data_IF_466392931300
#
_entry.id   IF_466392931300
#
_cell.length_a   1.000
_cell.length_b   1.000
_cell.length_c   1.000
_cell.angle_alpha   90.00
_cell.angle_beta   90.00
_cell.angle_gamma   90.00
#
_symmetry.space_group_name_H-M   'P 1'
#
loop_
_entity.id
_entity.type
_entity.pdbx_description
1 polymer ?
#
# COMPACT_ATOMS: atom_id res chain seq x y z
N UNK A 1 -6.19 34.63 19.63
CA UNK A 1 -5.52 33.41 18.22
C UNK A 1 -5.60 34.67 17.22
N UNK A 2 -7.10 34.88 16.71
CA UNK A 2 -7.42 35.24 15.76
C UNK A 2 -7.08 36.89 15.33
N UNK A 3 -6.91 37.69 16.01
CA UNK A 3 -5.97 38.90 16.04
C UNK A 3 -5.04 38.48 15.49
N UNK A 4 -4.04 37.57 16.32
CA UNK A 4 -2.15 36.53 15.15
C UNK A 4 -2.45 36.38 14.15
N UNK A 5 -3.68 35.68 13.50
CA UNK A 5 -3.22 35.35 12.43
C UNK A 5 -4.02 36.63 11.21
N UNK A 6 -4.57 37.44 11.82
CA UNK A 6 -4.72 38.57 10.68
C UNK A 6 -3.71 39.62 10.81
N UNK A 7 -2.47 39.56 11.30
CA UNK A 7 -1.16 40.26 11.06
C UNK A 7 -0.01 39.58 10.77
N UNK A 8 0.05 37.80 10.26
CA UNK A 8 0.87 37.13 9.73
C UNK A 8 0.72 37.40 7.97
N UNK A 9 2.39 36.88 7.56
CA UNK A 9 2.74 37.68 6.50
C UNK A 9 3.99 36.87 6.24
N UNK A 10 4.53 35.65 4.88
CA UNK A 10 4.98 34.82 5.26
C UNK A 10 6.40 35.37 5.60
N UNK A 11 6.38 36.79 5.48
CA UNK A 11 8.29 37.43 6.02
C UNK A 11 8.08 37.51 7.40
N UNK A 12 6.85 37.36 8.33
CA UNK A 12 7.15 37.69 9.40
C UNK A 12 6.65 36.28 9.78
N UNK A 13 6.29 35.30 9.47
CA UNK A 13 6.22 33.54 9.94
C UNK A 13 7.60 33.14 9.48
N UNK A 14 7.80 33.46 8.44
CA UNK A 14 9.52 32.89 8.38
C UNK A 14 10.51 33.18 8.91
N UNK A 15 10.46 34.82 9.69
CA UNK A 15 11.57 35.17 10.55
C UNK A 15 11.48 34.51 11.92
N UNK A 16 9.71 34.30 12.31
CA UNK A 16 9.51 33.88 13.96
C UNK A 16 10.14 31.92 14.31
N UNK A 17 9.69 31.55 12.87
CA UNK A 17 10.62 30.25 12.62
C UNK A 17 12.13 29.88 12.76
N UNK A 18 12.72 30.75 11.80
CA UNK A 18 14.08 30.96 12.06
C UNK A 18 14.24 30.99 13.41
N UNK A 19 14.09 32.19 14.40
CA UNK A 19 14.31 32.68 15.25
C UNK A 19 13.88 31.34 16.48
N UNK A 20 13.02 30.48 16.33
CA UNK A 20 12.41 29.66 17.13
C UNK A 20 13.44 28.18 16.75
N UNK A 21 14.15 28.25 15.85
CA UNK A 21 15.32 27.07 15.29
C UNK A 21 16.16 27.32 15.74
N UNK A 22 17.01 29.01 16.23
CA UNK A 22 17.88 29.51 16.41
C UNK A 22 17.96 29.49 17.72
N UNK A 23 17.34 29.60 18.67
CA UNK A 23 16.71 29.16 19.98
C UNK A 23 17.06 27.94 20.73
N UNK A 24 17.07 26.79 19.68
CA UNK A 24 16.57 25.45 19.87
C UNK A 24 15.14 25.07 20.67
N UNK A 25 14.00 25.89 20.43
CA UNK A 25 12.28 26.02 20.88
C UNK A 25 11.97 24.82 19.89
N UNK A 26 12.05 23.48 20.05
CA UNK A 26 11.63 22.45 19.09
C UNK A 26 10.15 22.05 19.59
N UNK A 27 9.07 22.35 20.66
CA UNK A 27 8.08 21.73 20.91
C UNK A 27 7.19 23.15 19.94
N UNK A 28 7.18 23.91 19.58
CA UNK A 28 6.25 24.66 18.50
C UNK A 28 6.31 24.08 17.24
N UNK A 29 7.33 23.05 17.02
CA UNK A 29 7.47 22.05 15.28
C UNK A 29 6.70 21.22 15.86
N UNK A 30 6.23 20.61 17.08
CA UNK A 30 5.85 18.94 17.29
C UNK A 30 4.39 19.35 16.42
N UNK A 31 3.48 21.05 16.64
CA UNK A 31 2.23 20.73 16.28
C UNK A 31 2.08 20.59 14.62
N UNK A 32 3.66 20.88 14.06
CA UNK A 32 3.71 20.75 12.37
C UNK A 32 2.96 19.38 12.00
N UNK A 33 2.24 18.68 11.25
CA UNK A 33 2.06 17.31 11.01
C UNK A 33 2.43 17.54 9.26
N UNK A 34 2.30 16.46 8.48
CA UNK A 34 2.24 16.48 7.04
C UNK A 34 1.63 15.01 7.11
N UNK A 35 0.79 15.40 5.85
CA UNK A 35 -0.02 13.82 5.61
C UNK A 35 0.71 13.35 4.10
N UNK A 36 1.22 12.40 4.03
CA UNK A 36 1.96 11.93 2.77
C UNK A 36 1.43 10.66 1.61
N UNK A 37 0.86 10.92 0.23
CA UNK A 37 0.73 10.03 -0.40
C UNK A 37 2.35 9.10 -0.54
N UNK A 38 2.20 7.53 -0.79
CA UNK A 38 3.31 6.78 -1.09
C UNK A 38 2.62 5.76 -2.30
N UNK A 39 3.32 5.82 -2.99
CA UNK A 39 2.96 4.77 -3.98
C UNK A 39 4.37 3.86 -5.05
N UNK A 40 4.30 3.22 -5.85
CA UNK A 40 5.80 2.39 -5.86
C UNK A 40 6.78 1.88 -5.01
N UNK A 41 6.39 1.21 -4.13
CA UNK A 41 6.69 0.61 -2.87
C UNK A 41 6.46 -0.64 -2.54
N UNK A 42 7.01 -0.98 -2.75
CA UNK A 42 6.93 -2.94 -2.02
C UNK A 42 6.17 -2.96 -1.08
N UNK A 43 5.68 -4.32 -0.84
CA UNK A 43 5.25 -4.62 0.13
C UNK A 43 5.56 -5.21 1.43
N UNK A 44 7.40 -4.94 0.57
CA UNK A 44 8.77 -5.78 1.89
C UNK A 44 8.99 -4.22 2.85
N UNK A 45 8.78 -3.06 1.80
CA UNK A 45 8.88 -1.84 2.81
C UNK A 45 7.35 -1.36 3.51
N UNK A 46 6.33 -1.91 2.92
CA UNK A 46 5.01 -1.64 4.20
C UNK A 46 5.23 -2.47 5.37
N UNK A 47 5.64 -3.44 5.42
CA UNK A 47 6.13 -4.63 6.35
C UNK A 47 7.09 -3.77 7.39
N UNK A 48 8.09 -2.98 6.96
CA UNK A 48 8.93 -2.41 7.91
C UNK A 48 8.56 -1.26 8.64
N UNK A 49 7.81 -0.49 7.64
CA UNK A 49 7.30 1.10 7.61
C UNK A 49 6.42 1.08 8.27
N UNK A 50 5.43 0.20 8.56
CA UNK A 50 4.40 -0.14 9.75
C UNK A 50 4.73 -0.21 11.20
N UNK A 51 5.84 -0.76 11.41
CA UNK A 51 6.59 -1.40 12.66
C UNK A 51 6.71 0.12 13.24
N UNK A 52 6.87 1.48 13.28
CA UNK A 52 6.75 2.60 12.88
C UNK A 52 5.11 2.81 14.13
N UNK A 53 5.61 3.30 15.41
CA UNK A 53 3.99 3.38 16.31
C UNK A 53 3.85 4.78 16.28
N UNK A 54 4.38 6.16 16.15
CA UNK A 54 3.88 7.43 15.81
C UNK A 54 2.99 7.23 14.33
N UNK A 55 2.86 6.62 14.13
CA UNK A 55 2.22 6.62 12.55
C UNK A 55 1.02 5.69 12.67
N UNK A 56 -0.54 6.35 11.40
CA UNK A 56 -1.36 5.76 11.01
C UNK A 56 -0.67 5.60 9.63
N UNK A 57 -1.40 4.17 9.25
CA UNK A 57 -1.26 3.63 7.87
C UNK A 57 -2.47 3.21 7.21
N UNK A 58 -2.78 4.04 6.38
CA UNK A 58 -3.74 3.61 5.32
C UNK A 58 -3.57 3.48 4.05
N UNK A 59 -3.51 1.95 3.83
CA UNK A 59 -2.67 0.97 2.81
C UNK A 59 -3.93 0.47 2.26
N UNK A 60 -3.66 0.20 0.90
CA UNK A 60 -4.41 -0.17 -0.31
C UNK A 60 -4.49 -2.06 -0.24
N UNK A 61 -5.59 -2.27 0.11
CA UNK A 61 -5.92 -3.73 0.52
C UNK A 61 -5.95 -4.66 -0.80
N UNK A 62 -5.04 -5.81 -0.75
CA UNK A 62 -5.10 -6.94 -1.48
C UNK A 62 -6.43 -7.51 -1.29
N UNK A 63 -7.27 -7.65 -0.81
CA UNK A 63 -8.62 -8.36 -0.69
C UNK A 63 -9.77 -7.76 -0.94
N UNK A 64 -9.82 -6.57 -1.71
CA UNK A 64 -10.37 -5.63 -2.27
C UNK A 64 -10.07 -5.49 -3.57
N UNK A 65 -8.78 -5.46 -3.91
CA UNK A 65 -8.22 -5.04 -5.08
C UNK A 65 -7.57 -6.68 -5.76
N UNK A 66 -8.86 -6.72 -7.04
CA UNK A 66 -7.82 -7.35 -7.70
C UNK A 66 -6.75 -7.21 -8.66
N UNK A 67 -5.71 -7.79 -8.93
CA UNK A 67 -4.13 -7.58 -9.17
C UNK A 67 -4.23 -8.36 -10.58
N UNK A 68 -5.34 -7.70 -11.71
CA UNK A 68 -5.55 -8.30 -13.13
C UNK A 68 -4.20 -7.56 -13.51
N UNK A 69 -3.65 -6.30 -12.92
CA UNK A 69 -2.35 -5.64 -13.27
C UNK A 69 -1.69 -5.46 -12.45
N UNK A 70 -0.04 -6.82 -12.68
CA UNK A 70 0.64 -7.28 -11.42
C UNK A 70 1.38 -6.08 -11.58
N UNK A 71 1.81 -5.45 -10.85
CA UNK A 71 2.90 -4.65 -10.44
C UNK A 71 3.71 -5.09 -9.47
N UNK A 72 5.30 -4.87 -9.58
CA UNK A 72 6.14 -5.26 -8.71
C UNK A 72 7.48 -4.11 -8.69
N UNK A 73 7.95 -4.47 -7.37
CA UNK A 73 9.86 -3.24 -7.01
C UNK A 73 10.59 -4.11 -7.54
N UNK A 74 11.41 -3.54 -8.28
CA UNK A 74 12.66 -4.22 -8.61
C UNK A 74 13.42 -3.92 -7.41
N UNK A 75 14.18 -4.30 -6.30
CA UNK A 75 15.60 -4.17 -5.87
C UNK A 75 16.60 -3.29 -6.63
N UNK A 76 16.92 -2.11 -6.23
CA UNK A 76 18.30 -2.25 -7.23
C UNK A 76 19.39 -2.87 -7.14
N UNK A 77 19.89 -3.74 -6.14
CA UNK A 77 20.66 -5.07 -5.93
C UNK A 77 20.74 -5.86 -7.02
N UNK A 78 19.29 -6.13 -7.12
CA UNK A 78 18.60 -7.15 -8.45
C UNK A 78 18.70 -6.64 -9.38
N UNK A 79 18.29 -5.37 -9.60
CA UNK A 79 18.67 -4.63 -10.88
C UNK A 79 20.02 -4.51 -11.41
N UNK A 80 20.72 -4.30 -10.84
CA UNK A 80 22.27 -4.47 -11.12
C UNK A 80 22.94 -5.21 -11.40
N UNK A 81 22.51 -6.53 -11.38
CA UNK A 81 23.06 -7.93 -11.78
C UNK A 81 21.98 -8.41 -12.58
N UNK A 82 22.56 -8.71 -14.07
CA UNK A 82 21.47 -8.98 -15.15
C UNK A 82 21.14 -10.23 -15.05
N UNK A 83 21.83 -11.46 -14.68
CA UNK A 83 21.66 -12.95 -14.57
C UNK A 83 20.47 -12.89 -13.00
N UNK A 84 20.20 -12.24 -12.15
CA UNK A 84 19.59 -11.60 -10.73
C UNK A 84 18.12 -11.18 -11.19
N UNK A 85 18.29 -10.13 -12.47
CA UNK A 85 17.17 -9.36 -12.31
C UNK A 85 16.60 -10.44 -13.90
N UNK A 86 16.99 -10.94 -14.58
CA UNK A 86 16.43 -12.40 -15.32
C UNK A 86 16.24 -12.91 -14.42
N UNK A 87 15.94 -14.01 -13.75
CA UNK A 87 15.46 -14.85 -12.39
C UNK A 87 14.50 -13.85 -11.72
N UNK A 88 14.56 -12.82 -11.21
CA UNK A 88 13.76 -12.11 -10.92
C UNK A 88 12.34 -12.04 -11.13
N UNK A 89 12.67 -11.36 -12.73
CA UNK A 89 11.60 -11.24 -13.53
C UNK A 89 10.99 -12.42 -13.44
N UNK A 90 11.45 -13.44 -14.20
CA UNK A 90 11.05 -15.12 -14.70
C UNK A 90 10.15 -15.35 -13.01
N UNK A 91 10.20 -15.15 -12.16
CA UNK A 91 9.95 -15.59 -10.76
C UNK A 91 8.43 -14.64 -10.68
N UNK A 92 8.53 -13.24 -10.86
CA UNK A 92 7.36 -12.62 -10.97
C UNK A 92 6.09 -12.85 -12.03
N UNK A 93 6.71 -13.05 -13.59
CA UNK A 93 5.62 -13.88 -14.57
C UNK A 93 5.29 -14.90 -13.81
N UNK A 94 5.83 -15.77 -13.21
CA UNK A 94 5.56 -17.05 -12.59
C UNK A 94 4.03 -17.03 -11.35
N UNK A 95 4.84 -15.98 -10.52
CA UNK A 95 3.64 -15.93 -9.44
C UNK A 95 2.59 -15.11 -9.45
N UNK A 96 2.57 -14.19 -10.72
CA UNK A 96 1.56 -13.18 -11.54
C UNK A 96 0.47 -14.82 -12.09
N UNK A 97 0.97 -15.52 -12.36
CA UNK A 97 0.03 -17.01 -13.19
C UNK A 97 -0.64 -17.55 -12.77
N UNK A 98 0.03 -17.72 -11.26
CA UNK A 98 -0.10 -18.90 -10.34
C UNK A 98 -1.23 -18.42 -9.39
N UNK A 99 -1.16 -16.62 -8.89
CA UNK A 99 -2.57 -16.14 -8.46
C UNK A 99 -3.69 -15.82 -9.49
N UNK A 100 -3.21 -15.74 -10.72
CA UNK A 100 -4.87 -15.26 -11.52
C UNK A 100 -5.42 -16.81 -11.51
N UNK A 101 -4.83 -18.30 -11.72
CA UNK A 101 -5.23 -19.44 -11.90
C UNK A 101 -6.16 -19.76 -10.26
N UNK A 102 -5.17 -19.46 -9.42
CA UNK A 102 -6.05 -19.88 -7.62
C UNK A 102 -6.91 -18.57 -7.88
N UNK A 103 -6.86 -18.00 -7.99
CA UNK A 103 -8.02 -16.82 -7.70
C UNK A 103 -9.40 -17.73 -8.45
N UNK A 104 -9.22 -17.70 -9.91
CA UNK A 104 -10.09 -18.14 -10.39
C UNK A 104 -10.48 -19.59 -9.91
N UNK A 105 -9.76 -20.72 -9.62
CA UNK A 105 -9.97 -21.72 -8.79
C UNK A 105 -10.75 -21.50 -7.35
N UNK A 106 -10.61 -20.80 -7.01
CA UNK A 106 -10.82 -20.43 -5.44
C UNK A 106 -12.63 -19.76 -6.02
N UNK A 107 -12.58 -18.76 -6.82
CA UNK A 107 -14.03 -17.96 -7.06
C UNK A 107 -14.98 -19.03 -7.68
N UNK A 108 -14.29 -19.74 -8.50
CA UNK A 108 -15.24 -20.92 -9.48
C UNK A 108 -15.99 -21.86 -8.32
N UNK A 109 -14.88 -22.87 -7.20
CA UNK A 109 -15.44 -22.93 -6.30
C UNK A 109 -16.05 -22.90 -5.40
N UNK A 110 -16.20 -21.48 -5.11
CA UNK A 110 -16.87 -21.01 -3.57
C UNK A 110 -18.36 -20.43 -4.28
N UNK A 111 -18.36 -19.95 -5.77
CA UNK A 111 -19.37 -19.65 -6.35
C UNK A 111 -20.61 -21.34 -6.51
N UNK A 112 -20.18 -22.29 -6.83
CA UNK A 112 -20.57 -23.59 -6.76
C UNK A 112 -21.53 -23.86 -5.41
N UNK A 113 -20.35 -23.82 -4.66
CA UNK A 113 -20.33 -23.59 -2.94
C UNK A 113 -21.81 -22.95 -2.38
N UNK A 114 -22.03 -21.84 -2.88
CA UNK A 114 -22.88 -20.74 -2.39
C UNK A 114 -24.34 -21.01 -3.40
N UNK A 115 -24.06 -21.45 -4.60
CA UNK A 115 -24.91 -21.63 -5.24
C UNK A 115 -25.98 -23.05 -4.92
N UNK A 116 -25.78 -24.32 -4.24
CA UNK A 116 -25.57 -24.90 -3.55
C UNK A 116 -26.27 -24.99 -2.24
N UNK A 117 -25.66 -23.79 -1.86
CA UNK A 117 -26.76 -23.54 -0.47
C UNK A 117 -27.63 -22.45 -0.65
N UNK A 118 -28.23 -22.46 -2.24
CA UNK A 118 -29.60 -21.66 -2.66
C UNK A 118 -29.56 -20.12 -2.68
N UNK A 119 -27.97 -19.71 -2.56
CA UNK A 119 -27.70 -17.96 -2.81
C UNK A 119 -27.25 -18.32 -4.55
N UNK A 120 -28.19 -16.81 -4.72
CA UNK A 120 -28.34 -16.34 -6.43
C UNK A 120 -27.28 -16.15 -6.87
N UNK A 121 -27.03 -16.78 -8.78
CA UNK A 121 -25.57 -16.88 -8.98
C UNK A 121 -25.33 -15.46 -8.65
N UNK A 122 -25.68 -14.42 -9.24
CA UNK A 122 -24.94 -12.90 -9.32
C UNK A 122 -24.25 -12.94 -7.65
N UNK A 123 -25.23 -12.45 -6.86
CA UNK A 123 -24.82 -12.94 -5.73
C UNK A 123 -23.74 -13.65 -5.29
N UNK A 124 -23.78 -14.79 -5.05
CA UNK A 124 -22.30 -16.02 -5.17
C UNK A 124 -20.96 -15.83 -5.73
N UNK A 125 -21.42 -15.20 -6.86
CA UNK A 125 -20.12 -14.44 -8.03
C UNK A 125 -19.27 -13.62 -6.95
N UNK A 126 -20.20 -12.55 -6.81
CA UNK A 126 -19.79 -11.23 -6.08
C UNK A 126 -19.23 -11.60 -4.95
N UNK A 127 -19.85 -12.62 -3.58
CA UNK A 127 -19.36 -12.74 -2.70
C UNK A 127 -18.23 -13.93 -2.43
N UNK A 128 -18.04 -14.82 -3.49
CA UNK A 128 -16.51 -15.70 -4.15
C UNK A 128 -15.66 -15.11 -4.67
N UNK A 129 -15.72 -13.94 -5.30
CA UNK A 129 -14.45 -13.28 -6.13
C UNK A 129 -14.16 -12.55 -5.29
N UNK A 130 -14.57 -11.71 -3.79
CA UNK A 130 -13.93 -11.27 -2.45
C UNK A 130 -13.07 -12.11 -1.77
N UNK A 131 -13.81 -13.27 -1.79
CA UNK A 131 -13.01 -14.67 -0.84
C UNK A 131 -12.07 -15.11 -1.82
N UNK A 132 -12.17 -15.65 -3.17
CA UNK A 132 -10.99 -15.90 -3.52
C UNK A 132 -9.49 -15.06 -3.64
N UNK A 133 -9.77 -13.80 -3.86
CA UNK A 133 -9.09 -12.48 -3.64
C UNK A 133 -8.32 -12.83 -2.35
N UNK A 134 -9.13 -12.60 -1.13
CA UNK A 134 -8.43 -13.16 -0.12
C UNK A 134 -7.44 -14.31 0.62
N UNK A 135 -7.79 -15.12 0.03
CA UNK A 135 -7.22 -16.35 0.00
C UNK A 135 -6.00 -16.66 -1.22
N UNK A 136 -6.71 -16.31 -2.45
CA UNK A 136 -5.26 -16.15 -3.54
C UNK A 136 -3.92 -15.23 -3.48
N UNK A 137 -4.52 -13.95 -2.57
CA UNK A 137 -3.19 -13.30 -2.41
C UNK A 137 -2.37 -13.80 -1.32
N UNK A 138 -2.22 -15.00 -0.80
CA UNK A 138 -0.95 -15.94 0.14
C UNK A 138 -0.02 -16.10 -0.81
N UNK A 139 0.22 -16.29 -2.15
CA UNK A 139 0.96 -16.65 -3.25
C UNK A 139 1.61 -15.26 -3.59
N UNK A 140 1.73 -14.54 -3.42
CA UNK A 140 1.68 -13.22 -3.79
C UNK A 140 3.40 -12.44 -3.36
N UNK A 141 4.36 -12.34 -4.21
CA UNK A 141 5.38 -11.64 -3.59
C UNK A 141 5.32 -10.85 -2.88
N UNK A 142 6.33 -10.45 -1.83
CA UNK A 142 6.13 -9.31 -1.29
C UNK A 142 6.94 -7.85 -2.08
N UNK A 143 7.78 -8.30 -3.22
CA UNK A 143 8.05 -7.68 -4.40
C UNK A 143 6.95 -6.71 -4.88
N UNK A 144 5.19 -7.60 -4.72
CA UNK A 144 3.79 -6.28 -5.01
C UNK A 144 4.14 -5.23 -4.59
N UNK A 145 3.68 -4.43 -5.88
CA UNK A 145 3.72 -2.63 -5.44
C UNK A 145 2.59 -2.74 -4.01
N UNK A 146 2.84 -1.41 -3.91
CA UNK A 146 1.54 -1.38 -2.69
C UNK A 146 1.45 0.32 -2.48
N UNK A 147 0.58 0.82 -2.19
CA UNK A 147 0.07 2.32 -2.11
C UNK A 147 -0.39 2.61 -0.51
N UNK A 148 0.32 3.43 -0.02
CA UNK A 148 -0.24 4.10 1.55
C UNK A 148 -0.86 5.81 1.57
N UNK A 149 -1.43 5.36 2.31
CA UNK A 149 -1.08 7.52 3.22
C UNK A 149 -0.71 7.40 4.87
N UNK A 150 0.28 7.85 4.75
CA UNK A 150 0.87 8.42 6.18
C UNK A 150 0.46 9.54 6.61
N UNK A 151 0.54 9.98 7.76
CA UNK A 151 0.42 11.23 8.63
C UNK A 151 1.82 11.32 9.19
#
# INVERSE_FOLDING_TARGET
>A
ITDLLDGLTEEKTAKFLTMLSDLGHASPIEHASFTFGIEGVSRTLLAQITRHRIASFSVQSQRYVRLDDFHYVIPPEIEAIPEAKAAFLESMDEDAKRYLDLAKKLEDGHTARLMAEGMPEKQARAKASKQANEDARFVLPNACETKMVVP
#
